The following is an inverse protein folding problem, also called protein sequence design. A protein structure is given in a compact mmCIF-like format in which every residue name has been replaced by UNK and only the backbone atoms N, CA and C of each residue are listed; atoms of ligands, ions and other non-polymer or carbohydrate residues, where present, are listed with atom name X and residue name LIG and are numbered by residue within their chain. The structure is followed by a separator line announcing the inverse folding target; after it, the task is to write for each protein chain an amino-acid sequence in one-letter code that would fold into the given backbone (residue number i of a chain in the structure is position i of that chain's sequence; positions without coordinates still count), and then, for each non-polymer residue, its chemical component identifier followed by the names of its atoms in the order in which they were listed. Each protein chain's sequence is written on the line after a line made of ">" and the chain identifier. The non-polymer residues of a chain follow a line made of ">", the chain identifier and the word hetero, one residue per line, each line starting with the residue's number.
data_IF_028817919268
#
_entry.id   IF_028817919268
#
_cell.length_a   1.000
_cell.length_b   1.000
_cell.length_c   1.000
_cell.angle_alpha   90.00
_cell.angle_beta   90.00
_cell.angle_gamma   90.00
#
_symmetry.space_group_name_H-M   'P 1'
#
loop_
_entity.id
_entity.type
_entity.pdbx_description
1 polymer ?
#
# COMPACT_ATOMS: atom_id res chain seq x y z
N UNK A 1 62.73 37.35 44.17
CA UNK A 1 62.86 36.11 43.01
C UNK A 1 61.93 34.79 43.91
N UNK A 2 60.82 34.89 43.78
CA UNK A 2 59.96 34.25 44.62
C UNK A 2 58.96 32.49 43.67
N UNK A 3 59.69 32.00 43.38
CA UNK A 3 59.39 30.43 42.94
C UNK A 3 58.18 30.05 43.61
N UNK A 4 56.98 29.61 42.63
CA UNK A 4 56.21 29.24 43.19
C UNK A 4 56.05 27.30 42.22
N UNK A 5 55.66 26.74 43.21
CA UNK A 5 55.85 25.15 43.52
C UNK A 5 54.57 24.93 42.32
N UNK A 6 54.98 23.85 41.26
CA UNK A 6 54.20 23.73 40.24
C UNK A 6 53.54 22.15 40.99
N UNK A 7 51.87 22.13 41.12
CA UNK A 7 51.25 21.34 41.28
C UNK A 7 50.63 20.11 39.87
N UNK A 8 51.85 19.19 40.30
CA UNK A 8 51.63 18.16 39.43
C UNK A 8 50.27 17.66 39.57
N UNK A 9 49.02 17.97 38.49
CA UNK A 9 47.91 17.30 38.17
C UNK A 9 48.20 16.11 37.90
N UNK A 10 48.20 15.07 38.40
CA UNK A 10 47.46 13.74 38.53
C UNK A 10 46.17 13.34 37.46
N UNK A 11 46.73 12.95 36.13
CA UNK A 11 45.69 13.14 35.36
C UNK A 11 44.52 11.60 35.78
N UNK A 12 43.75 11.47 35.98
CA UNK A 12 42.65 10.23 36.12
C UNK A 12 42.27 9.75 34.83
N UNK A 13 42.93 8.64 34.64
CA UNK A 13 42.06 7.94 33.12
C UNK A 13 41.15 7.27 32.61
N UNK A 14 40.00 7.67 33.44
CA UNK A 14 38.60 7.40 33.26
C UNK A 14 37.51 8.62 32.56
N UNK A 15 38.06 9.18 31.60
CA UNK A 15 37.00 10.29 30.97
C UNK A 15 36.79 10.12 29.79
N UNK A 16 38.07 8.53 28.95
CA UNK A 16 37.01 8.07 27.72
C UNK A 16 36.40 7.60 27.36
N UNK A 17 35.20 7.26 28.00
CA UNK A 17 34.27 6.12 28.10
C UNK A 17 33.03 6.95 27.47
N UNK A 18 32.84 8.09 26.83
CA UNK A 18 31.76 8.59 26.21
C UNK A 18 32.24 10.00 25.91
N UNK A 19 32.80 9.92 24.92
CA UNK A 19 33.03 10.92 23.98
C UNK A 19 31.41 11.80 23.45
N UNK A 20 31.41 12.86 24.08
CA UNK A 20 29.92 13.72 24.15
C UNK A 20 29.84 14.43 23.06
N UNK A 21 31.12 14.83 22.01
CA UNK A 21 31.34 15.15 20.71
C UNK A 21 30.92 14.23 19.96
N UNK A 22 31.12 12.83 19.98
CA UNK A 22 30.74 11.78 18.89
C UNK A 22 29.40 12.20 18.08
N UNK A 23 29.80 12.58 16.89
CA UNK A 23 27.96 12.30 16.69
C UNK A 23 27.41 11.63 16.96
N UNK A 24 25.78 11.73 17.46
CA UNK A 24 25.17 10.83 17.49
C UNK A 24 24.75 9.84 16.08
N UNK A 25 24.69 8.51 16.30
CA UNK A 25 24.36 7.42 15.01
C UNK A 25 23.03 7.98 14.58
N UNK A 26 22.46 8.48 13.43
CA UNK A 26 20.91 8.70 12.95
C UNK A 26 20.54 7.58 13.44
N UNK A 27 19.50 7.48 14.23
CA UNK A 27 18.51 6.32 14.56
C UNK A 27 17.30 6.29 13.72
N UNK A 28 17.56 5.11 12.96
CA UNK A 28 16.93 4.40 11.53
C UNK A 28 15.47 4.42 12.33
N UNK A 29 14.40 4.59 11.38
CA UNK A 29 12.64 4.30 12.35
C UNK A 29 12.28 3.60 11.00
N UNK A 30 11.20 2.70 11.32
CA UNK A 30 10.88 2.15 9.78
C UNK A 30 9.97 3.30 9.34
N UNK A 31 9.91 2.80 7.92
CA UNK A 31 9.07 4.09 7.01
C UNK A 31 7.54 2.93 6.46
N UNK A 32 6.79 4.60 6.75
CA UNK A 32 5.30 4.63 6.44
C UNK A 32 5.37 5.73 5.13
N UNK A 33 4.57 4.87 4.43
CA UNK A 33 4.26 5.93 3.17
C UNK A 33 2.98 6.08 3.80
N UNK A 34 2.88 7.34 3.42
CA UNK A 34 1.75 8.04 3.97
C UNK A 34 0.70 8.37 2.64
N UNK A 35 -0.83 7.88 2.86
CA UNK A 35 -1.76 7.94 2.65
C UNK A 35 -2.91 8.92 3.05
N UNK A 36 -3.94 9.54 2.10
CA UNK A 36 -5.04 9.65 2.88
C UNK A 36 -5.79 8.59 3.69
N UNK A 37 -6.08 8.68 5.31
CA UNK A 37 -6.36 7.47 5.75
C UNK A 37 -5.37 6.75 6.69
N UNK A 38 -4.40 7.06 6.83
CA UNK A 38 -3.35 6.56 7.82
C UNK A 38 -3.79 7.22 8.89
N UNK A 39 -3.53 6.32 9.85
CA UNK A 39 -3.73 7.37 11.19
C UNK A 39 -2.42 6.59 11.87
N UNK A 40 -2.21 8.41 12.67
CA UNK A 40 -1.10 8.23 13.24
C UNK A 40 -1.35 9.07 14.60
N UNK A 41 -0.35 8.91 16.22
CA UNK A 41 -0.31 9.32 17.39
C UNK A 41 0.85 10.23 17.19
N UNK A 42 0.65 11.25 17.66
CA UNK A 42 1.35 11.95 18.14
C UNK A 42 2.25 11.91 19.80
N UNK A 43 3.37 11.31 19.74
CA UNK A 43 3.48 10.68 21.19
C UNK A 43 3.43 12.06 22.34
N UNK A 44 3.47 13.21 22.04
CA UNK A 44 3.76 14.33 23.21
C UNK A 44 1.92 14.75 23.62
N UNK A 45 1.57 14.65 22.87
CA UNK A 45 -0.44 15.59 22.91
C UNK A 45 -0.79 14.44 23.05
N UNK A 46 -0.93 12.92 22.79
CA UNK A 46 -1.41 11.61 22.50
C UNK A 46 -2.15 11.74 21.35
N UNK A 47 -2.60 13.04 20.86
CA UNK A 47 -3.59 12.87 19.75
C UNK A 47 -3.44 12.18 18.62
N UNK A 48 -4.96 10.89 18.95
CA UNK A 48 -4.96 9.92 17.94
C UNK A 48 -5.87 10.63 16.31
N UNK A 49 -5.15 10.49 15.45
CA UNK A 49 -5.99 11.17 14.26
C UNK A 49 -5.56 10.57 13.25
N UNK A 50 -5.86 10.74 11.96
CA UNK A 50 -6.48 10.02 10.59
C UNK A 50 -6.04 11.54 10.11
N UNK A 51 -4.41 11.07 8.59
CA UNK A 51 -3.74 11.81 8.05
C UNK A 51 -4.93 12.26 7.11
N UNK A 52 -4.78 13.82 6.56
CA UNK A 52 -5.91 14.22 5.64
C UNK A 52 -4.36 15.57 4.45
N UNK A 53 -3.72 15.44 5.22
CA UNK A 53 -2.59 16.51 4.41
C UNK A 53 -1.21 15.83 5.17
N UNK A 54 -0.79 15.83 3.88
CA UNK A 54 1.01 15.65 4.07
C UNK A 54 1.98 16.51 3.10
N UNK A 55 2.85 17.05 4.19
CA UNK A 55 4.00 17.64 3.55
C UNK A 55 5.40 17.28 4.05
N UNK A 56 5.84 16.00 3.20
CA UNK A 56 7.17 15.61 3.46
C UNK A 56 8.39 16.08 3.81
N UNK A 57 8.86 16.66 5.43
CA UNK A 57 9.92 16.98 6.23
C UNK A 57 9.38 18.21 6.82
N UNK A 58 7.80 18.76 6.52
CA UNK A 58 7.86 20.01 6.85
C UNK A 58 6.67 19.39 8.18
N UNK A 59 5.37 19.14 7.81
CA UNK A 59 4.19 18.96 8.26
C UNK A 59 3.23 17.81 7.70
N UNK A 60 2.39 17.09 8.67
CA UNK A 60 1.14 16.06 8.82
C UNK A 60 -0.23 16.96 9.74
N UNK A 61 -1.02 17.16 8.41
CA UNK A 61 -2.24 17.56 9.39
C UNK A 61 -3.31 16.40 9.57
N UNK A 62 -3.75 15.92 11.24
CA UNK A 62 -4.29 14.82 11.45
C UNK A 62 -5.85 15.51 11.67
N UNK A 63 -6.96 14.41 11.60
CA UNK A 63 -8.27 15.02 11.45
C UNK A 63 -8.57 13.39 12.99
N UNK A 64 -9.23 14.17 13.98
CA UNK A 64 -10.07 13.37 15.15
C UNK A 64 -10.70 12.59 14.96
N UNK A 65 -11.68 11.66 15.27
CA UNK A 65 -12.71 11.16 15.16
C UNK A 65 -13.86 12.10 15.41
N UNK A 66 -13.80 13.07 16.30
CA UNK A 66 -14.66 14.84 16.12
C UNK A 66 -14.42 15.25 15.08
N UNK A 67 -13.47 15.47 14.60
CA UNK A 67 -13.76 16.38 13.54
C UNK A 67 -12.40 17.51 13.93
N UNK A 68 -12.08 17.73 14.78
CA UNK A 68 -10.91 18.24 15.07
C UNK A 68 -9.71 18.01 14.21
N UNK A 69 -9.35 19.49 13.60
CA UNK A 69 -7.76 19.24 12.72
C UNK A 69 -6.41 19.64 13.41
N UNK A 70 -5.29 18.99 13.55
CA UNK A 70 -4.14 19.74 13.92
C UNK A 70 -2.68 19.38 13.09
N UNK A 71 -1.71 20.50 12.87
CA UNK A 71 -1.14 20.28 11.78
C UNK A 71 0.65 20.04 13.41
N UNK A 72 1.31 18.93 12.93
CA UNK A 72 2.34 18.41 13.17
C UNK A 72 3.33 18.28 12.44
N UNK A 73 4.74 18.49 13.25
CA UNK A 73 5.88 18.64 12.44
C UNK A 73 6.25 16.88 11.66
N UNK A 74 6.66 16.83 10.53
CA UNK A 74 6.96 15.60 9.93
C UNK A 74 8.06 15.63 9.74
N UNK A 75 9.03 15.15 11.02
CA UNK A 75 10.46 15.01 10.95
C UNK A 75 10.49 13.52 11.76
N UNK A 76 11.61 12.59 11.06
CA UNK A 76 11.70 11.06 11.76
C UNK A 76 11.52 11.14 12.82
N UNK A 77 10.68 9.87 13.10
CA UNK A 77 10.47 9.22 14.65
C UNK A 77 9.35 10.38 15.31
N UNK A 78 9.25 11.21 14.52
CA UNK A 78 7.99 12.56 15.59
C UNK A 78 6.47 11.47 15.48
N UNK A 79 6.13 11.03 14.78
CA UNK A 79 4.70 10.14 15.04
C UNK A 79 4.60 8.96 14.86
N UNK A 80 3.70 8.01 16.04
CA UNK A 80 3.79 6.88 15.91
C UNK A 80 2.97 5.78 14.81
N UNK A 81 3.00 4.82 14.37
CA UNK A 81 2.33 4.12 13.61
C UNK A 81 1.76 2.89 13.98
N UNK A 82 0.87 2.35 14.95
CA UNK A 82 0.68 1.24 15.28
C UNK A 82 1.48 1.07 16.38
N UNK A 83 1.46 1.95 17.17
CA UNK A 83 2.60 2.43 18.83
C UNK A 83 3.96 2.47 18.70
N UNK A 84 4.68 2.35 17.19
CA UNK A 84 5.82 2.22 16.54
C UNK A 84 6.27 3.63 16.32
N UNK A 85 7.46 4.32 16.29
CA UNK A 85 8.27 5.84 15.97
C UNK A 85 8.44 5.37 14.30
N UNK A 86 7.78 6.11 13.67
CA UNK A 86 8.26 6.34 12.23
C UNK A 86 8.65 7.16 11.70
N UNK A 87 9.44 7.12 10.34
CA UNK A 87 9.80 8.01 9.40
C UNK A 87 8.82 7.86 8.21
N UNK A 88 8.15 9.37 8.00
CA UNK A 88 7.21 9.35 6.80
C UNK A 88 7.15 9.80 5.51
N UNK A 89 7.20 9.51 4.74
CA UNK A 89 7.31 9.41 3.10
C UNK A 89 6.30 9.57 2.56
N UNK A 90 6.81 9.74 1.38
CA UNK A 90 5.23 10.26 -0.10
C UNK A 90 5.07 8.58 -0.33
N UNK A 91 3.84 8.47 -0.74
CA UNK A 91 3.80 6.50 -1.77
C UNK A 91 4.60 7.16 -2.59
N UNK A 92 5.82 5.96 -2.91
CA UNK A 92 6.02 5.77 -4.47
C UNK A 92 5.44 5.96 -5.29
N UNK A 93 5.39 6.75 -6.26
CA UNK A 93 4.96 7.04 -7.40
C UNK A 93 5.21 5.44 -8.22
N UNK A 94 3.84 4.71 -8.42
CA UNK A 94 4.07 3.71 -9.37
C UNK A 94 3.71 4.28 -10.16
N UNK A 95 4.90 3.81 -11.65
CA UNK A 95 4.87 4.60 -12.98
C UNK A 95 3.33 4.10 -13.41
N UNK A 96 2.19 4.47 -13.32
CA UNK A 96 0.69 4.10 -13.84
C UNK A 96 1.14 4.23 -15.56
N UNK A 97 1.66 2.59 -15.92
CA UNK A 97 1.68 2.10 -17.38
C UNK A 97 0.14 2.96 -18.26
N UNK A 98 0.37 3.80 -18.76
CA UNK A 98 -1.18 3.91 -19.63
C UNK A 98 -2.04 2.76 -19.45
N UNK A 99 -2.90 2.80 -19.11
CA UNK A 99 -4.27 1.86 -19.60
C UNK A 99 -4.30 1.79 -21.03
N UNK A 100 -3.77 1.10 -21.67
CA UNK A 100 -4.44 0.68 -22.78
C UNK A 100 -5.06 0.29 -23.08
N UNK A 101 -6.46 0.82 -23.71
CA UNK A 101 -8.30 0.61 -24.11
C UNK A 101 -7.62 -0.54 -25.10
N UNK A 102 -9.01 -1.25 -24.98
CA UNK A 102 -9.12 -2.43 -26.75
C UNK A 102 -10.25 -1.14 -26.92
N UNK A 103 -10.64 -1.87 -28.30
CA UNK A 103 -11.01 -0.50 -29.31
C UNK A 103 -12.64 -0.35 -28.27
N UNK A 104 -13.58 -1.60 -27.63
CA UNK A 104 -14.58 -0.86 -27.09
C UNK A 104 -14.41 -0.45 -26.03
N UNK A 105 -13.07 0.21 -25.21
CA UNK A 105 -13.13 0.49 -24.11
C UNK A 105 -12.34 0.19 -22.57
N UNK A 106 -12.58 -0.84 -22.96
CA UNK A 106 -11.96 -1.58 -21.61
C UNK A 106 -10.46 -1.69 -21.42
N UNK A 107 -9.78 -1.94 -20.60
CA UNK A 107 -8.53 -2.13 -19.81
C UNK A 107 -8.10 -3.21 -20.36
N UNK A 108 -7.17 -3.20 -21.58
CA UNK A 108 -5.74 -4.06 -22.08
C UNK A 108 -5.02 -4.43 -21.25
N UNK A 109 -5.81 -5.62 -20.96
CA UNK A 109 -4.78 -6.94 -19.73
C UNK A 109 -3.20 -6.75 -20.64
N UNK A 110 -2.64 -6.63 -21.35
CA UNK A 110 -1.90 -7.29 -22.55
C UNK A 110 -2.29 -8.76 -23.09
N UNK A 111 -0.87 -9.39 -23.76
CA UNK A 111 -1.07 -10.22 -24.27
C UNK A 111 -0.73 -11.78 -23.19
N UNK A 112 -2.10 -11.88 -22.77
CA UNK A 112 -2.22 -13.31 -21.89
C UNK A 112 -2.09 -14.36 -22.92
N UNK A 113 -1.24 -15.66 -22.67
CA UNK A 113 -1.18 -16.82 -23.40
C UNK A 113 -2.51 -17.10 -22.96
N UNK A 114 -3.23 -17.95 -23.94
CA UNK A 114 -4.69 -18.29 -23.71
C UNK A 114 -4.21 -19.66 -22.74
N UNK A 115 -5.14 -19.38 -21.40
CA UNK A 115 -4.88 -20.58 -20.62
C UNK A 115 -6.04 -21.76 -21.02
N UNK A 116 -5.62 -23.06 -21.05
CA UNK A 116 -6.78 -24.12 -21.09
C UNK A 116 -8.06 -23.68 -20.13
N UNK A 117 -9.02 -23.78 -20.79
CA UNK A 117 -10.24 -23.55 -20.06
C UNK A 117 -10.62 -24.38 -18.72
N UNK A 118 -10.69 -23.45 -17.57
CA UNK A 118 -10.69 -24.38 -16.55
C UNK A 118 -12.27 -25.11 -16.55
N UNK A 119 -12.65 -26.55 -15.51
CA UNK A 119 -13.94 -26.94 -15.89
C UNK A 119 -14.79 -26.20 -15.46
N UNK A 120 -15.10 -25.23 -15.81
CA UNK A 120 -16.16 -23.95 -15.62
C UNK A 120 -16.96 -23.59 -17.20
N UNK A 121 -18.04 -23.89 -16.88
CA UNK A 121 -19.29 -23.13 -18.38
C UNK A 121 -20.03 -22.39 -17.70
N UNK A 122 -20.67 -21.37 -18.73
CA UNK A 122 -21.79 -20.59 -18.25
C UNK A 122 -22.95 -20.79 -19.31
N UNK A 123 -24.27 -21.76 -19.41
CA UNK A 123 -24.77 -21.88 -20.37
C UNK A 123 -25.89 -20.81 -19.77
N UNK A 124 -26.61 -20.16 -21.61
CA UNK A 124 -27.49 -19.10 -21.83
C UNK A 124 -28.51 -19.31 -22.40
N UNK A 125 -29.50 -19.26 -22.26
CA UNK A 125 -31.07 -19.17 -22.68
C UNK A 125 -30.91 -18.71 -24.08
N UNK A 126 -30.09 -17.78 -25.03
CA UNK A 126 -30.21 -17.70 -26.41
C UNK A 126 -28.62 -17.32 -26.67
N UNK A 127 -28.70 -17.09 -27.99
CA UNK A 127 -27.52 -16.47 -28.83
C UNK A 127 -27.04 -14.90 -28.70
N UNK A 128 -28.17 -14.55 -28.10
CA UNK A 128 -27.79 -12.96 -27.83
C UNK A 128 -27.27 -12.44 -26.61
N UNK A 129 -27.59 -13.42 -25.56
CA UNK A 129 -27.17 -13.10 -23.90
C UNK A 129 -25.70 -13.56 -24.35
N UNK A 130 -25.16 -14.98 -24.66
CA UNK A 130 -23.78 -15.03 -25.15
C UNK A 130 -23.17 -14.33 -25.75
N UNK A 131 -23.94 -13.59 -27.12
CA UNK A 131 -23.35 -12.40 -27.41
C UNK A 131 -23.03 -11.19 -26.58
N UNK A 132 -23.50 -10.67 -25.65
CA UNK A 132 -23.67 -9.76 -24.74
C UNK A 132 -22.62 -10.11 -23.67
N UNK A 133 -22.81 -11.11 -22.99
CA UNK A 133 -21.70 -11.70 -22.05
C UNK A 133 -20.08 -11.52 -23.07
N UNK A 134 -20.34 -12.14 -24.13
CA UNK A 134 -18.58 -12.59 -24.90
C UNK A 134 -18.49 -10.60 -25.24
N UNK A 135 -19.30 -9.98 -25.41
CA UNK A 135 -19.07 -8.40 -25.45
C UNK A 135 -18.41 -7.89 -24.46
N UNK A 136 -19.35 -7.87 -23.40
CA UNK A 136 -18.60 -7.01 -21.89
C UNK A 136 -17.67 -7.82 -21.14
N UNK A 137 -17.47 -9.44 -21.02
CA UNK A 137 -16.59 -10.43 -20.44
C UNK A 137 -15.44 -11.28 -21.12
N UNK A 138 -15.85 -11.52 -22.60
CA UNK A 138 -14.88 -12.45 -22.72
C UNK A 138 -13.78 -11.91 -22.64
N UNK A 139 -13.16 -11.56 -22.45
CA UNK A 139 -11.23 -11.17 -22.15
C UNK A 139 -11.21 -11.72 -20.55
N UNK A 140 -12.06 -11.25 -19.38
CA UNK A 140 -12.02 -11.79 -18.51
C UNK A 140 -12.53 -13.21 -17.94
N UNK A 141 -13.78 -14.05 -18.76
CA UNK A 141 -14.03 -14.83 -18.63
C UNK A 141 -12.86 -16.25 -19.47
N UNK A 142 -12.06 -15.63 -20.70
CA UNK A 142 -10.57 -15.95 -21.46
C UNK A 142 -9.45 -16.02 -20.43
N UNK A 143 -9.36 -15.00 -19.38
CA UNK A 143 -8.32 -15.28 -18.46
C UNK A 143 -8.75 -16.51 -17.36
N UNK A 144 -9.72 -16.39 -17.17
CA UNK A 144 -10.30 -17.40 -15.69
C UNK A 144 -10.71 -18.89 -16.78
N UNK A 145 -10.37 -18.87 -18.03
CA UNK A 145 -11.14 -20.20 -18.24
C UNK A 145 -12.17 -20.44 -18.65
N UNK A 146 -13.54 -20.11 -18.76
CA UNK A 146 -14.87 -19.84 -18.36
C UNK A 146 -15.37 -20.25 -20.23
N UNK A 147 -16.22 -20.84 -19.98
CA UNK A 147 -16.55 -20.81 -21.77
C UNK A 147 -18.23 -20.39 -21.67
N UNK A 148 -18.74 -20.02 -22.53
CA UNK A 148 -20.30 -19.44 -22.53
C UNK A 148 -20.68 -20.13 -23.83
N UNK A 149 -22.29 -20.93 -23.34
CA UNK A 149 -22.66 -21.61 -24.39
C UNK A 149 -23.79 -21.63 -24.35
N UNK A 150 -24.84 -21.49 -25.75
CA UNK A 150 -26.32 -21.07 -25.95
C UNK A 150 -26.71 -22.77 -25.50
N UNK A 151 -27.87 -22.59 -24.69
CA UNK A 151 -28.97 -23.95 -24.66
C UNK A 151 -29.69 -23.54 -25.82
N UNK A 152 -30.57 -24.45 -26.13
CA UNK A 152 -31.21 -24.55 -26.81
C UNK A 152 -32.99 -24.86 -26.08
N UNK A 153 -33.02 -23.95 -24.67
CA UNK A 153 -33.86 -24.38 -24.04
C UNK A 153 -33.51 -24.85 -22.33
N UNK A 154 -34.24 -24.30 -21.80
CA UNK A 154 -33.76 -24.67 -20.31
C UNK A 154 -33.93 -26.01 -20.07
N UNK A 155 -34.43 -26.83 -20.77
CA UNK A 155 -34.81 -28.25 -20.62
C UNK A 155 -33.77 -29.22 -21.10
N UNK A 156 -32.75 -28.60 -21.67
CA UNK A 156 -31.29 -29.29 -21.94
C UNK A 156 -30.26 -29.10 -20.78
N UNK A 157 -30.63 -28.64 -20.04
CA UNK A 157 -29.47 -27.99 -18.67
C UNK A 157 -29.46 -29.05 -18.28
N UNK A 158 -30.10 -30.14 -17.38
CA UNK A 158 -29.75 -31.25 -16.82
C UNK A 158 -28.71 -32.29 -17.49
N UNK A 159 -29.30 -32.70 -18.92
CA UNK A 159 -28.64 -33.19 -20.28
C UNK A 159 -27.76 -32.92 -20.14
N UNK A 160 -27.22 -31.40 -20.26
CA UNK A 160 -25.61 -30.43 -20.83
C UNK A 160 -24.95 -30.57 -19.30
N UNK A 161 -25.48 -30.69 -17.92
CA UNK A 161 -24.47 -30.81 -16.85
C UNK A 161 -24.33 -32.38 -16.88
N UNK A 162 -24.86 -33.57 -17.17
CA UNK A 162 -24.61 -34.82 -16.81
C UNK A 162 -23.74 -35.18 -17.85
N UNK A 163 -24.18 -34.62 -19.02
CA UNK A 163 -22.69 -34.64 -19.81
C UNK A 163 -21.30 -34.04 -19.89
N UNK A 164 -21.45 -33.17 -19.39
CA UNK A 164 -20.54 -32.50 -18.76
C UNK A 164 -19.14 -32.68 -17.59
N UNK A 165 -20.01 -33.75 -16.58
CA UNK A 165 -19.02 -34.08 -15.37
C UNK A 165 -18.51 -32.88 -15.01
N UNK A 166 -18.90 -32.16 -14.20
CA UNK A 166 -18.06 -31.36 -13.92
C UNK A 166 -17.63 -31.63 -12.32
#
# INVERSE_FOLDING_TARGET
>A
MHQVPSLAMTRHPDWDRTDILAPAEPKEYPIVAVVEGTQLVDPKTRFLGTVVEFTPGKEVVLVDAGGSHRTFAAHDGAMLHQGIRVALRRPAEVPQRPARFTASGSIDAGRTRARVARASRIWVEGIHDAELIEKIWGDDLRVEGIVVEPLHGADDLALAVDAFRP
#
